data_IF_509108924813
#
_entry.id   IF_509108924813
#
_cell.length_a   1.000
_cell.length_b   1.000
_cell.length_c   1.000
_cell.angle_alpha   90.00
_cell.angle_beta   90.00
_cell.angle_gamma   90.00
#
_symmetry.space_group_name_H-M   'P 1'
#
loop_
_entity.id
_entity.type
_entity.pdbx_description
1 polymer ?
#
# COMPACT_ATOMS: atom_id res chain seq x y z
N UNK A 1 -57.89 -20.69 21.38
CA UNK A 1 -57.02 -19.47 21.70
C UNK A 1 -55.40 -20.51 21.37
N UNK A 2 -55.33 -20.25 20.23
CA UNK A 2 -53.94 -20.63 19.66
C UNK A 2 -52.82 -19.23 19.94
N UNK A 3 -51.81 -20.14 21.14
CA UNK A 3 -50.21 -19.18 21.13
C UNK A 3 -49.70 -19.75 19.72
N UNK A 4 -49.28 -18.89 19.32
CA UNK A 4 -48.05 -18.71 18.30
C UNK A 4 -46.78 -18.45 18.90
N UNK A 5 -46.44 -19.82 19.21
CA UNK A 5 -44.58 -18.59 19.33
C UNK A 5 -44.21 -18.89 18.59
N UNK A 6 -43.53 -17.42 18.69
CA UNK A 6 -42.44 -17.24 17.76
C UNK A 6 -41.22 -17.50 18.19
N UNK A 7 -40.70 -19.08 17.51
CA UNK A 7 -39.50 -19.00 17.80
C UNK A 7 -38.41 -18.11 16.90
N UNK A 8 -37.88 -17.46 17.84
CA UNK A 8 -36.26 -16.92 17.92
C UNK A 8 -35.45 -17.34 16.98
N UNK A 9 -35.12 -18.05 15.90
CA UNK A 9 -34.13 -18.83 15.33
C UNK A 9 -32.93 -17.28 15.38
N UNK A 10 -32.22 -17.96 16.66
CA UNK A 10 -30.88 -17.62 16.85
C UNK A 10 -29.95 -18.03 15.56
N UNK A 11 -29.88 -17.12 14.62
CA UNK A 11 -29.10 -17.15 13.28
C UNK A 11 -27.47 -17.69 14.35
N UNK A 12 -27.76 -18.97 14.02
CA UNK A 12 -25.55 -19.24 14.33
C UNK A 12 -24.97 -18.60 13.60
N UNK A 13 -24.03 -18.11 14.08
CA UNK A 13 -23.02 -17.09 13.31
C UNK A 13 -21.87 -18.17 13.05
N UNK A 14 -22.22 -18.39 11.04
CA UNK A 14 -21.69 -19.33 10.54
C UNK A 14 -20.23 -19.11 10.36
N UNK A 15 -19.04 -19.54 11.20
CA UNK A 15 -17.40 -19.37 11.52
C UNK A 15 -16.86 -20.30 10.32
N UNK A 16 -16.33 -19.51 10.05
CA UNK A 16 -14.77 -20.70 9.48
C UNK A 16 -13.49 -20.39 10.29
N UNK A 17 -12.74 -21.51 10.82
CA UNK A 17 -11.73 -21.44 11.58
C UNK A 17 -10.48 -22.49 11.31
N UNK A 18 -9.59 -22.12 11.78
CA UNK A 18 -8.27 -23.09 11.18
C UNK A 18 -7.44 -22.75 12.01
N UNK A 19 -5.83 -23.72 11.86
CA UNK A 19 -4.83 -22.97 12.39
C UNK A 19 -3.58 -22.88 11.60
N UNK A 20 -2.69 -21.78 11.46
CA UNK A 20 -1.64 -21.20 10.58
C UNK A 20 -0.45 -21.66 11.43
N UNK A 21 0.47 -22.75 11.03
CA UNK A 21 1.70 -22.99 11.40
C UNK A 21 2.58 -23.28 10.36
N UNK A 22 4.19 -23.10 10.56
CA UNK A 22 5.03 -22.94 9.63
C UNK A 22 5.49 -24.83 9.49
N UNK A 23 6.89 -25.38 8.36
CA UNK A 23 6.81 -26.31 8.17
C UNK A 23 7.39 -27.14 9.47
N UNK A 24 7.95 -26.68 10.86
CA UNK A 24 8.50 -26.97 12.49
C UNK A 24 6.94 -26.98 12.95
N UNK A 25 5.88 -27.20 12.53
CA UNK A 25 4.54 -27.13 13.15
C UNK A 25 4.60 -26.09 14.29
N UNK A 26 5.35 -24.58 14.02
CA UNK A 26 5.45 -24.07 14.82
C UNK A 26 4.70 -23.50 14.66
N UNK A 27 3.58 -22.39 15.12
CA UNK A 27 2.60 -21.48 14.95
C UNK A 27 2.65 -20.22 14.95
N UNK A 28 2.09 -19.78 13.30
CA UNK A 28 2.21 -18.65 12.81
C UNK A 28 1.71 -17.18 13.34
N UNK A 29 1.72 -16.53 13.98
CA UNK A 29 1.27 -15.03 14.58
C UNK A 29 1.25 -14.21 13.97
N UNK A 30 0.24 -13.59 13.65
CA UNK A 30 -0.16 -12.11 13.05
C UNK A 30 -0.56 -12.43 11.17
N UNK A 31 -0.34 -13.50 10.56
CA UNK A 31 -1.05 -13.56 9.31
C UNK A 31 -2.40 -13.30 9.06
N UNK A 32 -2.45 -12.79 8.42
CA UNK A 32 -3.68 -12.31 7.43
C UNK A 32 -4.83 -13.40 6.84
N UNK A 33 -5.75 -13.62 6.71
CA UNK A 33 -6.58 -14.62 6.18
C UNK A 33 -7.62 -13.87 5.72
N UNK A 34 -7.84 -13.91 4.43
CA UNK A 34 -8.75 -13.14 3.68
C UNK A 34 -9.64 -14.55 3.04
N UNK A 35 -10.88 -14.59 3.42
CA UNK A 35 -12.19 -14.81 2.62
C UNK A 35 -13.03 -14.87 1.55
N UNK A 36 -12.67 -15.56 0.90
CA UNK A 36 -13.30 -14.99 -0.54
C UNK A 36 -13.87 -16.12 -1.08
N UNK A 37 -15.70 -15.91 -1.84
CA UNK A 37 -16.22 -16.66 -2.85
C UNK A 37 -15.31 -16.96 -3.50
N UNK A 38 -15.92 -18.36 -4.50
CA UNK A 38 -15.01 -19.02 -5.62
C UNK A 38 -14.76 -18.23 -6.69
N UNK A 39 -15.31 -16.54 -6.72
CA UNK A 39 -15.60 -15.98 -7.82
C UNK A 39 -14.30 -14.77 -7.52
N UNK A 40 -13.96 -14.87 -6.32
CA UNK A 40 -12.84 -13.49 -5.85
C UNK A 40 -13.70 -12.89 -5.50
N UNK A 41 -14.62 -12.67 -4.82
CA UNK A 41 -15.61 -12.01 -4.03
C UNK A 41 -15.05 -12.06 -2.44
N UNK A 42 -14.98 -10.99 -2.17
CA UNK A 42 -14.18 -10.32 -0.48
C UNK A 42 -15.68 -11.18 0.25
N UNK A 43 -15.28 -11.41 1.43
CA UNK A 43 -16.59 -11.70 2.16
C UNK A 43 -15.98 -11.84 3.41
N UNK A 44 -14.83 -11.76 4.09
CA UNK A 44 -14.46 -11.41 5.13
C UNK A 44 -12.67 -11.18 5.67
N UNK A 45 -12.48 -11.36 6.57
CA UNK A 45 -10.60 -11.28 7.00
C UNK A 45 -10.30 -11.56 7.89
N UNK A 46 -9.57 -12.11 8.84
CA UNK A 46 -9.01 -12.36 10.08
C UNK A 46 -7.76 -11.89 10.29
N UNK A 47 -6.85 -12.44 11.59
CA UNK A 47 -5.63 -12.37 11.67
C UNK A 47 -5.15 -13.39 12.71
N UNK A 48 -4.06 -14.12 12.41
CA UNK A 48 -3.94 -15.35 13.17
C UNK A 48 -3.76 -14.58 14.81
N UNK A 49 -3.86 -15.22 15.84
CA UNK A 49 -3.74 -15.16 17.12
C UNK A 49 -2.07 -15.83 17.66
N UNK A 50 -1.46 -15.76 18.81
CA UNK A 50 -0.55 -16.31 19.69
C UNK A 50 -0.16 -17.67 18.99
N UNK A 51 -1.21 -18.34 18.57
CA UNK A 51 -1.18 -20.25 18.86
C UNK A 51 -1.49 -20.11 17.37
N UNK A 52 -1.48 -19.35 16.66
CA UNK A 52 -1.79 -19.04 15.40
C UNK A 52 -3.67 -19.99 14.45
N UNK A 53 -3.95 -19.79 15.77
CA UNK A 53 -5.65 -19.76 15.28
C UNK A 53 -5.93 -18.72 15.12
N UNK A 54 -7.25 -18.73 13.70
CA UNK A 54 -8.01 -17.45 13.14
C UNK A 54 -9.92 -18.14 13.20
N UNK A 55 -10.28 -17.16 13.30
CA UNK A 55 -11.88 -17.47 13.20
C UNK A 55 -12.28 -16.29 12.33
N UNK A 56 -12.99 -16.77 11.24
CA UNK A 56 -13.77 -15.69 10.00
C UNK A 56 -15.06 -15.97 10.19
N UNK A 57 -15.91 -14.54 10.28
CA UNK A 57 -17.18 -14.59 10.53
C UNK A 57 -17.85 -14.36 9.22
N UNK A 58 -18.19 -14.92 8.87
CA UNK A 58 -18.70 -16.08 7.40
C UNK A 58 -18.33 -17.47 6.66
N UNK A 59 -19.39 -17.94 6.22
CA UNK A 59 -19.26 -19.80 5.80
C UNK A 59 -19.92 -19.80 4.90
N UNK A 60 -19.26 -19.26 3.46
CA UNK A 60 -20.12 -19.67 1.97
C UNK A 60 -20.04 -21.44 1.69
N UNK A 61 -20.52 -21.63 1.00
CA UNK A 61 -20.97 -23.46 1.08
C UNK A 61 -19.41 -23.45 0.33
N UNK A 62 -18.82 -22.86 -0.53
CA UNK A 62 -17.56 -22.70 -1.45
C UNK A 62 -16.88 -21.58 -0.77
N UNK A 63 -15.47 -21.75 -0.75
CA UNK A 63 -14.60 -20.17 -0.24
C UNK A 63 -13.13 -21.01 -0.81
N UNK A 64 -12.61 -19.62 -0.59
CA UNK A 64 -11.03 -19.64 -1.22
C UNK A 64 -10.54 -18.67 0.14
N UNK A 65 -9.92 -19.63 0.50
CA UNK A 65 -8.67 -18.37 1.67
C UNK A 65 -7.38 -18.15 1.10
N UNK A 66 -6.87 -16.75 1.22
CA UNK A 66 -5.66 -16.11 0.76
C UNK A 66 -5.21 -15.56 2.54
N UNK A 67 -3.67 -16.51 2.64
CA UNK A 67 -3.20 -16.63 3.88
C UNK A 67 -1.96 -16.21 3.27
N UNK A 68 -1.40 -14.77 4.00
CA UNK A 68 -0.42 -14.13 4.17
C UNK A 68 0.02 -13.52 5.47
N UNK A 69 1.30 -13.70 5.10
CA UNK A 69 2.20 -13.15 6.44
C UNK A 69 3.40 -12.51 5.69
N UNK A 70 4.08 -11.67 6.21
CA UNK A 70 5.13 -10.67 5.93
C UNK A 70 6.69 -11.74 5.77
N UNK A 71 6.78 -13.04 6.29
CA UNK A 71 7.55 -13.55 6.79
C UNK A 71 7.49 -14.90 5.45
N UNK A 72 6.53 -15.11 5.20
CA UNK A 72 6.23 -16.70 4.66
C UNK A 72 5.50 -16.09 2.88
N UNK A 73 5.75 -17.23 1.88
CA UNK A 73 5.15 -17.18 0.82
C UNK A 73 3.61 -16.61 1.21
N UNK A 74 2.35 -16.25 1.14
CA UNK A 74 1.25 -16.33 0.36
C UNK A 74 0.94 -17.62 -0.11
N UNK A 75 -0.11 -18.08 0.34
CA UNK A 75 -0.71 -19.33 0.12
C UNK A 75 -2.35 -19.46 0.04
N UNK A 76 -2.70 -19.75 -1.08
CA UNK A 76 -4.42 -19.96 -1.11
C UNK A 76 -4.94 -20.85 -0.51
N UNK A 77 -5.95 -21.56 -0.01
CA UNK A 77 -6.69 -22.74 0.53
C UNK A 77 -8.22 -22.48 -0.17
N UNK A 78 -8.64 -23.67 -0.68
CA UNK A 78 -9.74 -23.72 -1.10
C UNK A 78 -10.61 -24.70 -0.38
N UNK A 79 -11.76 -24.27 0.52
CA UNK A 79 -12.67 -25.30 1.45
C UNK A 79 -14.06 -25.22 1.30
N UNK A 80 -14.61 -25.78 1.95
CA UNK A 80 -16.33 -26.17 1.91
C UNK A 80 -17.16 -26.52 3.54
N UNK A 81 -16.16 -26.45 4.48
CA UNK A 81 -15.78 -26.38 5.90
C UNK A 81 -16.24 -25.72 6.61
N UNK A 82 -16.75 -25.84 7.90
CA UNK A 82 -16.11 -24.67 9.12
C UNK A 82 -15.18 -25.01 9.92
N UNK A 83 -14.29 -25.87 9.35
CA UNK A 83 -12.57 -25.93 9.84
C UNK A 83 -11.93 -26.35 8.83
N UNK A 84 -10.78 -25.09 8.87
CA UNK A 84 -9.77 -25.90 7.21
C UNK A 84 -8.60 -26.55 8.09
N UNK A 85 -8.44 -26.91 9.35
CA UNK A 85 -7.55 -27.60 9.77
C UNK A 85 -6.49 -26.94 9.77
N UNK A 86 -5.10 -27.52 9.49
CA UNK A 86 -4.15 -26.64 9.82
C UNK A 86 -3.32 -26.24 8.20
N UNK A 87 -2.75 -24.90 8.09
CA UNK A 87 -2.30 -24.59 6.85
C UNK A 87 -1.10 -24.22 7.47
N UNK A 88 -0.44 -25.44 6.37
CA UNK A 88 1.17 -24.95 6.50
C UNK A 88 2.10 -23.65 5.76
N UNK A 89 2.37 -23.08 5.98
CA UNK A 89 3.42 -21.75 5.36
C UNK A 89 4.85 -21.91 5.13
N UNK A 90 5.24 -21.69 4.36
CA UNK A 90 6.70 -21.55 3.22
C UNK A 90 7.05 -20.49 3.58
N UNK A 91 8.42 -20.37 4.34
CA UNK A 91 9.38 -19.30 4.23
C UNK A 91 9.20 -18.47 3.03
N UNK A 92 9.41 -17.07 2.78
CA UNK A 92 9.42 -16.39 1.87
C UNK A 92 10.94 -16.74 1.13
N UNK A 93 11.67 -16.92 0.00
CA UNK A 93 12.94 -16.81 0.00
C UNK A 93 13.25 -15.27 -0.21
N UNK A 94 13.10 -14.84 1.05
CA UNK A 94 13.91 -13.36 1.38
C UNK A 94 14.89 -14.09 2.50
N UNK A 95 16.19 -13.13 1.97
CA UNK A 95 17.24 -13.31 3.17
C UNK A 95 16.65 -12.16 3.90
N UNK A 96 15.87 -12.68 5.11
CA UNK A 96 15.56 -11.51 6.13
C UNK A 96 16.50 -11.80 7.47
N UNK A 97 17.89 -10.77 7.66
CA UNK A 97 18.52 -10.92 8.90
C UNK A 97 17.23 -11.00 10.09
N UNK A 98 17.63 -11.82 11.26
CA UNK A 98 16.60 -12.33 12.41
C UNK A 98 16.18 -11.16 13.04
N UNK A 99 14.86 -11.27 12.59
CA UNK A 99 14.16 -10.25 13.43
C UNK A 99 13.29 -10.45 14.34
N UNK A 100 14.22 -10.10 15.48
CA UNK A 100 13.17 -10.66 17.03
C UNK A 100 12.60 -9.26 16.95
N UNK A 101 10.97 -9.57 16.25
CA UNK A 101 9.99 -8.70 16.63
C UNK A 101 9.59 -9.03 18.08
N UNK A 102 9.64 -7.75 19.10
CA UNK A 102 9.34 -7.32 20.22
C UNK A 102 8.44 -6.53 19.40
N UNK A 103 7.19 -6.72 19.21
CA UNK A 103 6.28 -6.17 18.91
C UNK A 103 5.42 -5.92 20.39
N UNK A 104 5.51 -4.61 20.69
CA UNK A 104 4.71 -3.92 22.01
C UNK A 104 3.33 -3.68 20.72
N UNK A 105 3.10 -3.10 19.35
CA UNK A 105 2.14 -3.23 18.81
C UNK A 105 2.19 -4.18 17.35
N UNK A 106 0.74 -5.17 17.11
CA UNK A 106 0.86 -5.76 15.94
C UNK A 106 0.71 -5.02 14.51
N UNK A 107 1.93 -5.49 14.00
CA UNK A 107 1.85 -5.23 12.52
C UNK A 107 0.85 -4.95 11.22
N UNK A 108 -0.20 -5.86 11.73
CA UNK A 108 -1.11 -5.86 10.91
C UNK A 108 -2.56 -5.94 12.37
N UNK A 109 -3.37 -4.81 11.33
CA UNK A 109 -4.77 -5.24 12.56
C UNK A 109 -5.98 -5.20 11.23
N UNK A 110 -7.34 -6.10 11.59
CA UNK A 110 -8.62 -5.79 10.80
C UNK A 110 -9.42 -5.14 11.49
N UNK A 111 -9.90 -4.20 10.88
CA UNK A 111 -10.69 -3.16 11.36
C UNK A 111 -11.78 -3.07 10.26
N UNK A 112 -13.07 -3.04 10.46
CA UNK A 112 -14.40 -3.32 9.20
C UNK A 112 -13.91 -4.07 8.29
N UNK A 113 -13.63 -5.02 8.31
CA UNK A 113 -12.67 -5.81 6.70
C UNK A 113 -11.97 -5.30 6.17
N UNK A 114 -11.05 -4.39 6.72
CA UNK A 114 -9.95 -4.09 6.19
C UNK A 114 -8.42 -4.31 6.74
N UNK A 115 -7.55 -4.60 6.08
CA UNK A 115 -6.36 -5.20 6.54
C UNK A 115 -5.43 -3.86 7.24
N UNK A 116 -5.08 -3.07 8.24
CA UNK A 116 -4.75 -2.30 8.57
C UNK A 116 -3.01 -2.34 9.09
N UNK A 117 -2.01 -1.88 8.21
CA UNK A 117 -0.46 -2.21 7.94
C UNK A 117 -0.22 -0.67 9.14
N UNK A 118 1.21 -1.51 9.66
CA UNK A 118 1.78 -0.05 10.24
C UNK A 118 3.20 -0.26 9.16
N UNK A 119 2.88 0.65 8.48
CA UNK A 119 4.25 0.73 7.22
C UNK A 119 5.39 0.80 8.26
N UNK A 120 5.85 1.51 9.11
CA UNK A 120 7.10 2.15 9.72
C UNK A 120 7.81 0.81 10.34
N UNK A 121 6.76 0.04 11.04
CA UNK A 121 7.04 -1.39 11.48
C UNK A 121 7.41 -2.61 10.42
N UNK A 122 7.04 -2.35 9.53
CA UNK A 122 6.96 -3.51 8.12
C UNK A 122 8.71 -3.16 7.50
N UNK A 123 9.03 -1.78 7.48
CA UNK A 123 10.55 -1.57 6.96
C UNK A 123 11.09 -1.23 8.02
N UNK A 124 11.93 -1.09 9.20
CA UNK A 124 11.79 -0.86 10.20
C UNK A 124 13.79 -1.26 10.47
N UNK A 125 13.81 -2.92 9.83
CA UNK A 125 14.33 -3.04 9.45
C UNK A 125 15.43 -3.75 7.94
N UNK A 126 14.74 -2.64 7.05
CA UNK A 126 15.12 -2.57 5.90
C UNK A 126 15.02 -1.75 5.17
N UNK A 127 16.31 -1.46 3.97
CA UNK A 127 16.28 0.07 3.62
C UNK A 127 15.54 0.51 2.62
N UNK A 128 14.45 1.07 2.87
CA UNK A 128 13.10 1.43 2.22
C UNK A 128 13.04 2.86 2.48
N UNK A 129 13.30 3.83 1.37
CA UNK A 129 13.52 5.28 1.35
C UNK A 129 12.09 5.79 1.12
N UNK A 130 11.23 5.07 0.49
CA UNK A 130 10.37 6.24 -0.22
C UNK A 130 8.81 4.54 -0.04
N UNK A 131 7.54 5.69 -0.26
CA UNK A 131 6.15 4.95 -0.09
C UNK A 131 5.94 3.75 -0.96
N UNK A 132 6.21 4.09 -2.37
CA UNK A 132 6.28 2.85 -3.44
C UNK A 132 7.04 1.08 -3.04
N UNK A 133 8.46 1.84 -3.07
CA UNK A 133 9.16 0.26 -2.16
C UNK A 133 8.60 -0.41 -0.76
N UNK A 134 7.95 0.75 0.19
CA UNK A 134 6.89 -0.37 1.39
C UNK A 134 5.98 -0.45 0.85
N UNK A 135 5.27 -0.26 0.18
CA UNK A 135 3.80 -1.05 -0.31
C UNK A 135 3.95 -1.91 -1.04
N UNK A 136 5.17 -2.38 -1.64
CA UNK A 136 5.88 -3.73 -2.57
C UNK A 136 6.27 -4.53 -1.45
N UNK A 137 6.36 -4.31 -0.12
CA UNK A 137 6.83 -5.27 0.93
C UNK A 137 5.73 -5.49 2.01
N UNK A 138 4.41 -5.08 1.40
CA UNK A 138 2.85 -5.59 2.45
C UNK A 138 3.01 -6.79 1.41
N UNK A 139 2.58 -8.07 2.82
CA UNK A 139 1.89 -9.12 2.20
C UNK A 139 1.23 -8.88 0.98
N UNK A 140 1.47 -9.75 0.25
CA UNK A 140 0.90 -10.33 -1.68
C UNK A 140 0.43 -8.59 -2.13
N UNK A 141 0.98 -7.30 -2.11
CA UNK A 141 1.29 -6.67 -2.79
C UNK A 141 2.19 -7.09 -3.77
N UNK A 142 3.06 -7.05 -5.01
CA UNK A 142 2.84 -7.20 -5.96
C UNK A 142 3.01 -6.22 -6.90
N UNK A 143 4.75 -5.84 -7.45
CA UNK A 143 4.37 -4.92 -8.74
C UNK A 143 4.47 -6.29 -9.94
N UNK A 144 3.44 -5.83 -11.07
CA UNK A 144 3.41 -6.20 -12.13
C UNK A 144 2.91 -5.39 -13.13
N UNK A 145 4.39 -5.24 -14.56
CA UNK A 145 4.19 -4.45 -15.43
C UNK A 145 4.06 -3.04 -14.84
N UNK A 146 4.60 -2.54 -13.84
CA UNK A 146 4.79 -1.32 -13.41
C UNK A 146 3.91 -0.93 -12.63
N UNK A 147 2.51 -1.67 -12.80
CA UNK A 147 1.28 -1.54 -11.63
C UNK A 147 1.02 -2.42 -10.37
N UNK A 148 0.59 -1.76 -9.16
CA UNK A 148 0.95 -2.66 -8.02
C UNK A 148 -0.26 -3.18 -8.03
N UNK A 149 -0.20 -4.88 -7.96
CA UNK A 149 -1.54 -5.63 -7.56
C UNK A 149 -1.49 -6.33 -6.62
N UNK A 150 -2.50 -7.25 -5.78
CA UNK A 150 -2.85 -7.63 -4.63
C UNK A 150 -3.02 -9.05 -4.90
N UNK A 151 -2.35 -10.28 -4.57
CA UNK A 151 -2.76 -11.52 -4.54
C UNK A 151 -4.30 -11.81 -4.09
N UNK A 152 -4.91 -12.77 -5.15
CA UNK A 152 -6.74 -12.79 -5.17
C UNK A 152 -7.26 -11.47 -5.29
N UNK A 153 -6.89 -10.44 -6.01
CA UNK A 153 -7.73 -9.42 -6.40
C UNK A 153 -7.04 -8.85 -7.67
N UNK A 154 -5.94 -9.02 -8.15
CA UNK A 154 -5.39 -8.49 -9.09
C UNK A 154 -5.06 -6.95 -8.94
N UNK A 155 -5.12 -6.10 -9.75
CA UNK A 155 -5.30 -4.75 -9.94
C UNK A 155 -5.53 -4.26 -8.99
N UNK A 156 -4.85 -3.18 -8.50
CA UNK A 156 -5.48 -2.39 -6.94
C UNK A 156 -5.51 -0.88 -7.55
N UNK A 157 -6.00 0.10 -7.14
CA UNK A 157 -6.38 1.63 -6.80
C UNK A 157 -5.64 2.00 -5.87
N UNK A 158 -4.63 2.87 -6.01
CA UNK A 158 -4.19 4.09 -4.58
C UNK A 158 -5.58 4.61 -5.02
N UNK A 159 -5.84 5.04 -3.10
CA UNK A 159 -6.46 6.30 -2.53
C UNK A 159 -5.32 6.56 -1.52
N UNK A 160 -5.22 7.79 -1.58
CA UNK A 160 -4.84 8.77 -0.07
C UNK A 160 -5.49 9.58 0.20
N UNK A 161 -5.56 9.12 1.78
CA UNK A 161 -5.85 9.77 3.11
C UNK A 161 -7.37 9.59 2.82
N UNK A 162 -7.84 8.77 2.73
CA UNK A 162 -9.20 8.05 2.05
C UNK A 162 -10.12 8.96 0.91
N UNK A 163 -9.40 9.46 -0.25
CA UNK A 163 -9.69 10.24 -1.37
C UNK A 163 -9.10 9.32 -2.47
N UNK A 164 -9.97 9.11 -3.59
CA UNK A 164 -9.03 8.75 -4.95
C UNK A 164 -8.20 9.80 -5.59
N UNK A 165 -7.46 9.34 -6.08
CA UNK A 165 -6.73 10.63 -6.40
C UNK A 165 -7.48 10.70 -7.90
N UNK A 166 -7.01 11.85 -8.39
CA UNK A 166 -6.87 12.49 -10.12
C UNK A 166 -5.74 12.10 -10.94
N UNK A 167 -4.76 11.70 -10.24
CA UNK A 167 -3.47 11.72 -11.02
C UNK A 167 -3.23 10.48 -11.53
N UNK A 168 -2.76 10.64 -12.67
CA UNK A 168 -2.34 9.12 -13.67
C UNK A 168 -1.69 8.24 -12.76
N UNK A 169 -1.63 6.75 -13.82
CA UNK A 169 -0.40 5.87 -12.66
C UNK A 169 0.89 6.52 -12.44
N UNK A 170 2.07 7.10 -13.70
CA UNK A 170 2.66 7.82 -13.71
C UNK A 170 2.95 8.68 -12.60
N UNK A 171 2.11 9.84 -12.57
CA UNK A 171 2.38 10.89 -11.55
C UNK A 171 1.87 10.54 -10.06
N UNK A 172 1.13 8.92 -9.80
CA UNK A 172 0.89 8.58 -8.61
C UNK A 172 2.29 7.86 -7.88
N UNK A 173 2.98 7.52 -9.16
CA UNK A 173 4.20 6.56 -8.62
C UNK A 173 5.08 7.26 -8.56
N UNK A 174 5.31 8.65 -8.99
CA UNK A 174 6.12 9.71 -8.52
C UNK A 174 5.59 9.98 -7.28
N UNK A 175 4.96 10.56 -7.34
CA UNK A 175 4.20 10.48 -5.97
C UNK A 175 4.44 9.67 -4.86
N UNK A 176 4.29 8.87 -4.90
CA UNK A 176 4.78 7.50 -4.04
C UNK A 176 6.22 7.25 -3.81
N UNK A 177 7.01 7.66 -4.88
CA UNK A 177 9.02 7.50 -4.87
C UNK A 177 9.11 8.94 -4.14
N UNK A 178 8.81 9.87 -4.24
CA UNK A 178 9.40 11.01 -3.85
C UNK A 178 8.69 11.41 -2.43
N UNK A 179 7.79 10.62 -1.37
CA UNK A 179 7.34 10.50 -0.46
C UNK A 179 8.22 9.68 0.48
N UNK A 180 8.48 10.17 1.88
CA UNK A 180 9.58 8.98 2.60
C UNK A 180 8.10 8.35 3.31
N UNK A 181 8.58 7.33 3.76
CA UNK A 181 7.65 6.03 4.65
C UNK A 181 7.70 6.60 6.28
N UNK A 182 8.33 7.60 7.02
CA UNK A 182 7.69 8.27 8.12
C UNK A 182 7.09 9.34 7.83
N UNK A 183 6.58 9.66 6.82
CA UNK A 183 5.20 10.65 6.85
C UNK A 183 4.18 9.46 6.80
N UNK A 184 3.82 8.57 6.49
CA UNK A 184 2.40 6.79 6.42
C UNK A 184 2.60 7.13 7.83
N UNK A 185 1.13 7.02 8.11
CA UNK A 185 0.74 6.64 9.41
C UNK A 185 0.16 5.73 9.34
N UNK A 186 -0.50 4.74 8.49
CA UNK A 186 -1.05 3.83 8.34
C UNK A 186 -1.24 3.53 6.76
N UNK A 187 -1.28 2.12 5.80
CA UNK A 187 -2.07 1.48 5.03
C UNK A 187 -2.79 0.83 5.13
N UNK A 188 -3.94 0.60 4.49
CA UNK A 188 -4.82 0.03 4.51
C UNK A 188 -5.59 -0.69 3.54
N UNK A 189 -5.28 -2.03 3.15
CA UNK A 189 -5.17 -3.23 2.49
C UNK A 189 -6.80 -3.67 2.27
N UNK A 190 -7.74 -2.89 1.21
CA UNK A 190 -8.99 -3.33 0.60
C UNK A 190 -9.62 -4.59 -0.32
N UNK A 191 -9.47 -5.40 0.12
CA UNK A 191 -9.98 -6.53 -0.71
C UNK A 191 -11.61 -5.95 -1.73
N UNK A 192 -12.11 -5.41 -0.93
CA UNK A 192 -13.26 -5.08 -1.36
C UNK A 192 -13.53 -3.45 -0.47
N UNK A 193 -13.49 -2.50 -1.68
CA UNK A 193 -13.67 -0.87 -1.66
C UNK A 193 -15.06 -0.77 -0.83
N UNK A 194 -15.47 -0.11 0.10
CA UNK A 194 -15.94 0.36 0.17
C UNK A 194 -16.69 1.99 -0.55
N UNK A 195 -17.98 1.36 -0.85
CA UNK A 195 -18.54 2.96 -1.60
C UNK A 195 -18.46 4.54 -1.11
N UNK A 196 -17.84 4.52 0.12
CA UNK A 196 -17.36 5.75 0.68
C UNK A 196 -16.31 6.71 -0.02
N UNK A 197 -15.12 5.16 -0.73
CA UNK A 197 -14.23 5.93 -1.37
C UNK A 197 -14.19 5.89 -2.43
N UNK A 198 -15.31 5.84 -3.03
CA UNK A 198 -16.14 5.84 -4.59
C UNK A 198 -15.08 5.01 -5.66
N UNK A 199 -14.53 4.04 -5.66
CA UNK A 199 -13.53 3.31 -6.00
C UNK A 199 -13.71 1.93 -6.27
N UNK A 200 -14.04 0.89 -7.27
CA UNK A 200 -14.37 -0.33 -6.57
C UNK A 200 -13.39 -1.16 -7.35
N UNK A 201 -14.00 -2.66 -6.66
CA UNK A 201 -12.57 -3.80 -6.28
C UNK A 201 -11.74 -3.43 -5.61
N UNK A 202 -10.75 -3.76 -5.41
CA UNK A 202 -9.16 -3.80 -4.46
C UNK A 202 -8.53 -2.52 -4.31
N UNK A 203 -8.41 -1.84 -2.99
CA UNK A 203 -7.37 -0.70 -3.03
C UNK A 203 -6.57 -1.33 -2.09
N UNK A 204 -5.40 -0.06 -1.98
CA UNK A 204 -4.87 0.52 -1.31
C UNK A 204 -4.52 1.99 -0.27
N UNK A 205 -5.40 1.90 0.44
CA UNK A 205 -5.53 3.60 0.95
C UNK A 205 -3.96 3.96 1.42
N UNK A 206 -3.32 4.62 1.47
CA UNK A 206 -2.38 5.46 2.21
C UNK A 206 -2.58 6.48 3.00
N UNK A 207 -3.08 6.30 4.36
CA UNK A 207 -3.24 7.43 5.02
C UNK A 207 -1.71 8.29 5.46
N UNK A 208 -2.00 9.31 5.28
CA UNK A 208 -0.69 10.35 5.78
C UNK A 208 -0.49 10.72 7.00
N UNK A 209 0.25 10.70 8.05
CA UNK A 209 0.72 11.70 9.21
C UNK A 209 0.19 13.01 8.88
N UNK A 210 -1.58 13.36 9.37
CA UNK A 210 -1.45 15.08 9.78
C UNK A 210 -0.19 15.19 10.77
N UNK A 211 0.17 16.52 9.94
CA UNK A 211 0.90 17.63 11.06
C UNK A 211 -0.01 17.86 12.28
N UNK A 212 0.12 17.25 13.56
CA UNK A 212 -0.62 18.16 14.61
C UNK A 212 0.32 19.32 15.22
N UNK A 213 1.55 19.62 14.81
CA UNK A 213 1.64 20.90 15.09
C UNK A 213 1.72 21.86 14.03
N UNK A 214 1.83 23.25 14.14
CA UNK A 214 2.18 25.00 13.63
C UNK A 214 3.81 24.07 13.01
N UNK A 215 3.95 23.89 11.67
CA UNK A 215 5.03 23.95 11.29
C UNK A 215 5.71 24.80 10.63
N UNK A 216 7.05 25.36 10.43
CA UNK A 216 7.40 26.06 9.13
C UNK A 216 8.89 24.74 8.59
N UNK A 217 8.80 24.54 7.33
CA UNK A 217 9.86 23.99 6.26
C UNK A 217 10.19 24.92 5.30
N UNK A 218 11.43 25.05 5.10
CA UNK A 218 11.60 26.07 3.84
C UNK A 218 13.29 25.29 3.55
N UNK A 219 13.06 25.31 2.15
CA UNK A 219 14.54 24.64 1.15
C UNK A 219 14.86 25.51 0.38
N UNK A 220 16.52 25.92 0.10
CA UNK A 220 16.69 26.81 -0.77
C UNK A 220 17.76 26.34 -1.33
N UNK A 221 17.50 26.28 -2.84
CA UNK A 221 18.22 25.64 -3.69
C UNK A 221 18.89 26.60 -4.61
N UNK A 222 20.36 27.11 -4.84
CA UNK A 222 21.01 27.53 -5.92
C UNK A 222 22.25 26.78 -6.01
N UNK A 223 22.51 26.82 -7.60
CA UNK A 223 23.24 26.04 -8.71
C UNK A 223 23.14 27.35 -9.40
N UNK A 224 24.70 27.36 -9.57
CA UNK A 224 25.75 28.55 -10.73
C UNK A 224 26.36 27.26 -11.71
N UNK A 225 26.71 27.41 -12.73
CA UNK A 225 27.22 26.61 -13.65
C UNK A 225 27.76 27.88 -14.95
N UNK A 226 29.16 27.95 -15.09
CA UNK A 226 30.27 28.47 -15.80
C UNK A 226 31.19 27.49 -16.79
N UNK A 227 30.47 26.88 -17.46
CA UNK A 227 31.36 25.66 -18.46
C UNK A 227 31.34 26.92 -19.86
N UNK A 228 30.59 27.58 -20.38
CA UNK A 228 30.80 28.24 -21.52
C UNK A 228 30.06 29.99 -21.07
N UNK A 229 29.28 30.16 -20.25
CA UNK A 229 28.16 31.07 -20.15
C UNK A 229 27.50 30.88 -18.67
N UNK A 230 27.29 32.07 -18.02
CA UNK A 230 27.35 31.82 -16.50
C UNK A 230 25.68 31.78 -16.67
N UNK A 231 25.44 30.80 -15.95
CA UNK A 231 23.94 30.64 -15.75
C UNK A 231 23.46 30.26 -14.05
N UNK A 232 22.76 31.03 -13.76
CA UNK A 232 22.18 30.57 -12.09
C UNK A 232 20.79 30.11 -12.32
N UNK A 233 20.53 29.60 -11.19
CA UNK A 233 18.87 29.33 -11.09
C UNK A 233 18.94 29.54 -9.29
N UNK A 234 18.06 29.83 -8.59
CA UNK A 234 18.27 29.63 -7.55
C UNK A 234 16.48 29.49 -7.47
N UNK A 235 16.27 28.37 -6.08
CA UNK A 235 14.50 28.12 -6.00
C UNK A 235 14.11 28.23 -4.51
N UNK A 236 13.55 28.39 -4.00
CA UNK A 236 13.09 28.21 -2.65
C UNK A 236 11.54 27.68 -2.39
N UNK A 237 11.54 26.98 -1.57
CA UNK A 237 10.62 26.17 -1.49
C UNK A 237 10.01 26.26 0.20
N UNK A 238 8.87 26.81 0.27
CA UNK A 238 8.33 27.19 1.49
C UNK A 238 7.31 26.21 2.07
N UNK A 239 6.70 25.75 2.92
CA UNK A 239 5.70 24.88 3.81
C UNK A 239 5.26 25.41 5.08
N UNK A 240 4.20 25.96 4.94
CA UNK A 240 3.25 26.15 6.21
C UNK A 240 2.39 25.43 6.68
N UNK A 241 2.64 24.69 7.40
CA UNK A 241 1.33 23.95 7.92
C UNK A 241 0.93 23.61 9.63
N UNK A 242 -0.56 23.87 9.53
CA UNK A 242 -1.09 23.78 11.02
C UNK A 242 -2.33 22.18 10.82
N UNK A 243 -2.79 22.33 11.87
CA UNK A 243 -3.67 21.11 11.73
C UNK A 243 -4.98 21.26 11.06
N UNK A 244 -5.51 22.56 10.33
CA UNK A 244 -6.49 22.86 9.33
C UNK A 244 -6.25 23.36 8.25
N UNK A 245 -4.68 23.36 7.69
CA UNK A 245 -4.31 24.39 6.95
C UNK A 245 -3.15 23.61 6.56
N UNK A 246 -2.64 23.95 5.22
CA UNK A 246 -1.33 23.53 4.27
C UNK A 246 -1.82 25.02 3.65
N UNK A 247 -0.19 25.60 3.46
CA UNK A 247 0.40 26.73 2.57
C UNK A 247 1.91 25.76 1.98
N UNK A 248 1.86 25.64 0.59
CA UNK A 248 3.09 25.96 0.01
C UNK A 248 3.35 26.96 -1.00
N UNK A 249 4.54 27.41 -0.54
CA UNK A 249 4.73 28.30 -1.32
C UNK A 249 6.32 27.95 -2.30
N UNK A 250 6.27 28.04 -3.90
CA UNK A 250 7.28 27.75 -4.76
C UNK A 250 7.61 29.25 -5.10
N UNK A 251 9.04 29.74 -5.00
CA UNK A 251 9.75 30.63 -5.92
C UNK A 251 11.17 30.32 -6.69
N UNK A 252 11.20 30.67 -7.95
CA UNK A 252 12.60 30.25 -8.79
C UNK A 252 12.78 31.12 -9.47
N UNK A 253 14.02 31.71 -9.99
CA UNK A 253 14.60 32.80 -10.48
C UNK A 253 15.60 31.64 -11.01
N UNK A 254 15.75 31.57 -12.47
CA UNK A 254 16.61 31.49 -13.87
C UNK A 254 17.19 32.44 -14.72
N UNK A 255 18.76 32.21 -14.16
CA UNK A 255 19.19 33.38 -15.42
C UNK A 255 19.94 32.40 -16.70
N UNK A 256 19.40 32.37 -17.74
CA UNK A 256 19.89 31.68 -18.52
C UNK A 256 20.53 32.68 -19.86
N UNK A 257 21.46 32.25 -20.26
CA UNK A 257 22.29 33.42 -21.21
C UNK A 257 22.31 32.08 -22.23
N UNK A 258 21.37 32.43 -22.91
CA UNK A 258 21.50 31.69 -24.74
C UNK A 258 21.71 32.78 -25.86
N UNK A 259 23.03 31.75 -26.68
CA UNK A 259 23.29 32.67 -27.59
C UNK A 259 22.88 31.79 -29.03
N UNK A 260 21.32 32.10 -29.40
CA UNK A 260 20.80 32.12 -30.68
C UNK A 260 21.95 32.10 -32.27
N UNK A 261 22.88 30.71 -32.49
CA UNK A 261 23.17 30.70 -33.66
C UNK A 261 22.36 30.80 -34.77
N UNK A 262 22.35 31.79 -35.96
CA UNK A 262 21.65 31.42 -36.69
C UNK A 262 22.79 31.12 -37.77
N UNK A 263 22.54 29.75 -38.01
CA UNK A 263 23.66 29.08 -39.62
C UNK A 263 22.70 29.60 -40.86
N UNK A 264 23.30 30.62 -41.47
CA UNK A 264 23.08 31.36 -42.50
C UNK A 264 23.62 30.43 -43.47
N UNK A 265 23.13 29.26 -43.97
CA UNK A 265 23.33 27.88 -45.08
C UNK A 265 23.18 29.00 -46.61
N UNK A 266 24.18 29.91 -47.08
CA UNK A 266 23.97 30.63 -48.34
C UNK A 266 24.05 29.61 -49.29
N UNK A 267 23.60 28.46 -49.69
CA UNK A 267 23.49 27.77 -50.92
C UNK A 267 24.05 28.55 -52.02
N UNK A 268 24.65 28.74 -52.66
CA UNK A 268 25.23 29.13 -54.14
C UNK A 268 25.24 27.87 -55.04
N UNK A 269 24.36 28.13 -55.87
CA UNK A 269 24.56 26.85 -57.02
C UNK A 269 24.84 27.58 -58.12
N UNK A 270 26.52 27.40 -58.27
CA UNK A 270 27.29 27.71 -59.60
C UNK A 270 26.21 26.57 -60.81
N UNK A 271 25.96 27.51 -61.99
CA UNK A 271 25.94 26.83 -62.81
C UNK A 271 26.76 27.13 -63.79
N UNK A 272 27.54 25.89 -63.85
CA UNK A 272 29.04 25.59 -64.82
C UNK A 272 28.45 25.50 -66.56
N UNK A 273 28.85 26.25 -67.55
CA UNK A 273 27.87 25.87 -68.94
C UNK A 273 28.41 24.87 -69.52
#
# INVERSE_FOLDING_TARGET
>A
MGSYGLGIQLLDAQTVSGRITDRESSPVTGAAVVLQTPDSIFVSAAVSDADGHFTLSAQPEQYRLIVQHLLYRSRTVNGTGKDVGTIVLQPADRTIGEVVIKAEHPIVRVEEGRLNYDLEQIVRDKVVNNIYEALQRLPGVQEIEGKLTLAGAGDVTVILNGKPTTMDAGQLETLLRNTPVSRVEKVEVMYSTPPQYHVRGASLNVVLKRPNDYSFQGEVNASYDNCYFNTGNATGNFRFSTPKLALDAMYGIDRVHTMQYYNLFSRTNRYIP
#
